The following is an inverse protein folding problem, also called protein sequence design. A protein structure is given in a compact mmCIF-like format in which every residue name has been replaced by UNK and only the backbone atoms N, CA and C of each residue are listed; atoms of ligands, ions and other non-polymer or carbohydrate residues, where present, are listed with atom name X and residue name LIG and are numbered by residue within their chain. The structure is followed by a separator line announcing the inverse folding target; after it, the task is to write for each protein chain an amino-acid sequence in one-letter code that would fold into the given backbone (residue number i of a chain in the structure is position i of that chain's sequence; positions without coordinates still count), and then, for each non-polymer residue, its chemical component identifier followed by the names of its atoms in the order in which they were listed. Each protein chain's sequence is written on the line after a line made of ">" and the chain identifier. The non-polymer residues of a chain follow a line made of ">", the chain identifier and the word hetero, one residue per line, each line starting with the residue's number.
data_IF_220741449036
#
_entry.id   IF_220741449036
#
_cell.length_a   1.000
_cell.length_b   1.000
_cell.length_c   1.000
_cell.angle_alpha   90.00
_cell.angle_beta   90.00
_cell.angle_gamma   90.00
#
_symmetry.space_group_name_H-M   'P 1'
#
loop_
_entity.id
_entity.type
_entity.pdbx_description
1 polymer ?
#
# COMPACT_ATOMS: atom_id res chain seq x y z
N UNK A 1 5.91 6.36 13.59
CA UNK A 1 6.02 4.87 12.47
C UNK A 1 6.69 4.66 11.98
N UNK A 2 7.40 3.95 11.78
CA UNK A 2 8.63 3.51 11.05
C UNK A 2 8.53 1.95 9.92
N UNK A 3 9.19 1.63 8.68
CA UNK A 3 8.77 0.89 8.00
C UNK A 3 8.33 -0.44 8.48
N UNK A 4 9.51 -1.42 9.31
CA UNK A 4 9.11 -2.44 10.06
C UNK A 4 7.81 -2.87 10.63
N UNK A 5 7.43 -1.97 11.33
CA UNK A 5 5.82 -1.60 11.80
C UNK A 5 4.99 -1.53 10.96
N UNK A 6 5.02 -1.11 9.90
CA UNK A 6 4.17 -0.39 8.56
C UNK A 6 3.98 -1.86 7.88
N UNK A 7 5.55 -2.96 8.17
CA UNK A 7 5.49 -4.15 6.80
C UNK A 7 4.64 -5.42 7.94
N UNK A 8 4.82 -5.21 9.03
CA UNK A 8 4.09 -6.25 10.25
C UNK A 8 2.86 -5.89 9.89
N UNK A 9 2.36 -4.97 10.21
CA UNK A 9 1.20 -4.60 10.08
C UNK A 9 -0.10 -4.81 8.63
N UNK A 10 0.43 -4.39 8.02
CA UNK A 10 0.57 -4.93 6.39
C UNK A 10 0.74 -5.79 6.17
N UNK A 11 1.49 -6.95 6.46
CA UNK A 11 1.44 -8.95 6.82
C UNK A 11 0.06 -8.86 7.33
N UNK A 12 -0.15 -8.84 8.66
CA UNK A 12 -1.72 -8.69 9.54
C UNK A 12 -2.46 -8.80 8.46
N UNK A 13 -2.74 -7.64 8.00
CA UNK A 13 -3.93 -7.00 7.18
C UNK A 13 -4.00 -8.15 5.81
N UNK A 14 -2.56 -8.71 5.35
CA UNK A 14 -2.76 -9.38 4.15
C UNK A 14 -3.77 -10.56 4.26
N UNK A 15 -2.89 -11.31 5.84
CA UNK A 15 -2.77 -12.65 6.34
C UNK A 15 -4.22 -12.76 6.65
N UNK A 16 -5.35 -11.59 6.99
CA UNK A 16 -6.76 -11.15 7.60
C UNK A 16 -7.46 -11.74 6.24
N UNK A 17 -6.94 -10.74 5.10
CA UNK A 17 -7.97 -10.63 3.50
C UNK A 17 -7.58 -11.82 3.36
N UNK A 18 -6.56 -13.04 3.01
CA UNK A 18 -6.38 -13.89 2.60
C UNK A 18 -7.19 -14.86 3.27
N UNK A 19 -7.23 -15.09 4.48
CA UNK A 19 -8.74 -15.48 5.71
C UNK A 19 -9.64 -15.55 5.32
N UNK A 20 -9.96 -14.26 4.68
CA UNK A 20 -11.41 -13.95 4.33
C UNK A 20 -12.30 -13.27 5.94
N UNK A 21 -11.29 -12.92 6.72
CA UNK A 21 -11.22 -12.51 7.61
C UNK A 21 -11.34 -10.64 7.68
N UNK A 22 -12.77 -10.29 7.25
CA UNK A 22 -12.55 -8.65 6.62
C UNK A 22 -12.52 -8.09 7.65
N UNK A 23 -13.68 -8.51 9.30
CA UNK A 23 -14.24 -7.67 9.65
C UNK A 23 -12.88 -7.62 10.94
N UNK A 24 -11.50 -8.61 10.76
CA UNK A 24 -10.02 -8.16 11.09
C UNK A 24 -9.02 -7.37 10.21
N UNK A 25 -9.15 -7.01 9.11
CA UNK A 25 -9.03 -6.45 8.21
C UNK A 25 -9.32 -5.04 8.80
N UNK A 26 -10.11 -4.44 8.72
CA UNK A 26 -10.74 -3.48 8.72
C UNK A 26 -10.36 -2.11 9.98
N UNK A 27 -9.97 -3.64 10.99
CA UNK A 27 -9.78 -2.67 12.27
C UNK A 27 -8.26 -2.35 12.03
N UNK A 28 -7.56 -2.32 11.21
CA UNK A 28 -6.72 -1.36 10.62
C UNK A 28 -6.86 0.11 9.52
N UNK A 29 -8.46 0.09 9.71
CA UNK A 29 -8.63 1.15 8.59
C UNK A 29 -9.03 2.58 10.05
N UNK A 30 -9.01 3.30 9.26
CA UNK A 30 -9.12 4.46 9.87
C UNK A 30 -10.38 5.15 10.34
N UNK A 31 -11.36 5.64 11.37
CA UNK A 31 -12.69 5.92 11.24
C UNK A 31 -13.33 6.65 9.78
N UNK A 32 -12.40 7.10 9.27
CA UNK A 32 -13.01 7.80 8.07
C UNK A 32 -13.08 6.73 6.88
N UNK A 33 -11.96 6.01 6.66
CA UNK A 33 -11.74 5.43 5.83
C UNK A 33 -13.30 4.07 6.07
N UNK A 34 -13.22 3.78 7.09
CA UNK A 34 -14.17 2.51 7.62
C UNK A 34 -15.93 3.35 7.16
N UNK A 35 -16.02 4.35 7.14
CA UNK A 35 -17.38 5.14 6.69
C UNK A 35 -17.40 4.94 4.99
N UNK A 36 -16.83 4.30 4.42
CA UNK A 36 -16.49 4.28 3.18
C UNK A 36 -16.34 2.71 2.72
N UNK A 37 -16.24 1.95 3.72
CA UNK A 37 -15.86 0.94 3.31
C UNK A 37 -16.45 -0.14 2.62
N UNK A 38 -17.55 -0.15 2.44
CA UNK A 38 -18.01 -0.34 0.66
C UNK A 38 -17.72 0.15 -0.46
N UNK A 39 -17.40 0.84 -0.68
CA UNK A 39 -16.16 1.16 -1.60
C UNK A 39 -14.68 0.35 -1.77
N UNK A 40 -14.16 0.66 -0.85
CA UNK A 40 -13.00 -0.28 -0.52
C UNK A 40 -13.13 -1.47 -0.73
N UNK A 41 -14.44 -2.16 -0.08
CA UNK A 41 -14.66 -3.75 0.18
C UNK A 41 -14.91 -3.90 -1.65
N UNK A 42 -15.46 -3.19 -2.27
CA UNK A 42 -15.81 -2.99 -4.03
C UNK A 42 -14.39 -3.49 -4.52
N UNK A 43 -13.38 -2.97 -4.38
CA UNK A 43 -11.72 -3.06 -4.95
C UNK A 43 -11.95 -4.21 -4.57
N UNK A 44 -11.53 -4.97 -3.81
CA UNK A 44 -11.56 -6.56 -3.25
C UNK A 44 -11.63 -7.44 -4.11
N UNK A 45 -10.94 -7.75 -4.90
CA UNK A 45 -11.43 -9.27 -5.90
C UNK A 45 -11.64 -10.22 -4.94
N UNK A 46 -13.00 -10.62 -4.52
CA UNK A 46 -13.53 -11.33 -3.16
C UNK A 46 -13.98 -12.58 -4.27
N UNK A 47 -13.73 -14.12 -3.48
CA UNK A 47 -12.78 -14.29 -2.24
C UNK A 47 -11.40 -14.27 -3.26
N UNK A 48 -10.12 -13.79 -2.36
CA UNK A 48 -9.20 -12.85 -3.08
C UNK A 48 -8.34 -15.01 -2.57
N UNK A 49 -7.49 -15.39 -3.44
CA UNK A 49 -6.58 -16.24 -3.43
C UNK A 49 -5.36 -16.26 -2.91
N UNK A 50 -5.23 -15.05 -3.49
CA UNK A 50 -3.50 -14.66 -3.05
C UNK A 50 -3.62 -13.36 -2.64
N UNK A 51 -3.07 -13.03 -1.47
CA UNK A 51 -2.51 -11.57 -1.19
C UNK A 51 -1.29 -11.79 -0.70
N UNK A 52 -0.24 -10.04 -1.35
CA UNK A 52 0.94 -10.27 -0.85
C UNK A 52 1.02 -8.80 -0.97
N UNK A 53 2.65 -8.42 -0.26
CA UNK A 53 2.38 -7.05 -0.47
C UNK A 53 3.85 -7.25 -1.66
N UNK A 54 3.75 -5.99 -2.19
CA UNK A 54 4.74 -6.21 -3.42
C UNK A 54 5.43 -4.70 -3.55
N UNK A 55 4.98 -3.65 -2.57
CA UNK A 55 6.17 -2.53 -2.34
C UNK A 55 5.63 -1.79 -1.07
N UNK A 56 6.30 -1.26 -0.35
CA UNK A 56 6.46 -0.59 0.83
C UNK A 56 7.22 0.54 0.61
N UNK A 57 6.62 1.87 0.06
CA UNK A 57 7.30 3.27 -0.15
C UNK A 57 6.96 4.27 1.08
N UNK A 58 7.61 5.01 1.20
CA UNK A 58 7.85 6.44 2.52
C UNK A 58 7.23 7.42 1.37
N UNK A 59 5.86 7.95 1.91
CA UNK A 59 5.37 9.05 1.23
C UNK A 59 4.46 9.83 1.83
N UNK A 60 5.35 11.51 1.93
CA UNK A 60 4.99 12.59 2.33
C UNK A 60 5.03 12.63 4.27
N UNK A 61 3.88 12.03 4.58
CA UNK A 61 3.96 11.63 5.98
C UNK A 61 3.59 10.57 6.50
N UNK A 62 3.59 9.39 5.70
CA UNK A 62 2.78 8.34 6.48
C UNK A 62 4.04 7.11 5.09
N UNK A 63 3.22 6.02 5.05
CA UNK A 63 3.89 5.08 3.75
C UNK A 63 2.74 4.80 3.06
N UNK A 64 3.18 4.49 1.77
CA UNK A 64 2.15 3.58 0.74
C UNK A 64 2.78 2.33 0.61
N UNK A 65 1.38 1.30 1.25
CA UNK A 65 1.97 -0.19 0.86
C UNK A 65 1.29 -0.61 -1.00
N UNK A 66 1.47 -0.70 -1.37
CA UNK A 66 1.20 -1.46 -2.70
C UNK A 66 0.83 -3.41 -1.93
N UNK A 67 -0.30 -3.13 -2.77
CA UNK A 67 -0.99 -4.87 -2.48
C UNK A 67 -1.53 -5.71 -3.45
N UNK A 68 -0.91 -6.47 -4.08
CA UNK A 68 -1.08 -7.57 -4.88
C UNK A 68 -1.84 -8.81 -4.42
N UNK A 69 -3.52 -8.49 -4.75
CA UNK A 69 -4.32 -9.58 -4.80
C UNK A 69 -4.83 -10.36 -5.84
N UNK A 70 -4.56 -11.45 -6.06
CA UNK A 70 -5.11 -12.59 -7.50
C UNK A 70 -6.80 -13.22 -6.43
N UNK A 71 -7.54 -13.05 -7.10
CA UNK A 71 -8.60 -13.74 -7.65
C UNK A 71 -8.38 -14.61 -8.11
N UNK A 72 -10.02 -15.38 -8.27
CA UNK A 72 -10.12 -16.60 -9.14
C UNK A 72 -9.92 -16.69 -10.85
N UNK A 73 -10.07 -15.23 -10.95
CA UNK A 73 -9.92 -14.71 -12.61
C UNK A 73 -9.34 -13.18 -12.92
N UNK A 74 -9.05 -12.79 -12.48
CA UNK A 74 -8.39 -11.35 -12.22
C UNK A 74 -7.13 -11.17 -11.03
N UNK A 75 -6.50 -10.26 -11.04
CA UNK A 75 -5.71 -9.37 -10.10
C UNK A 75 -5.38 -8.17 -10.62
N UNK A 76 -5.47 -8.06 -9.00
CA UNK A 76 -5.79 -6.45 -8.84
C UNK A 76 -4.63 -6.11 -7.82
N UNK A 77 -3.92 -4.88 -8.44
CA UNK A 77 -3.30 -3.97 -7.48
C UNK A 77 -3.56 -2.81 -6.88
N UNK A 78 -3.66 -3.17 -5.44
CA UNK A 78 -4.24 -1.76 -3.99
C UNK A 78 -3.27 -1.09 -3.25
N UNK A 79 -3.34 0.36 -3.66
CA UNK A 79 -2.35 1.21 -2.79
C UNK A 79 -3.23 1.67 -1.62
N UNK A 80 -2.12 1.43 -0.97
CA UNK A 80 -2.92 2.14 0.76
C UNK A 80 -2.45 2.81 1.72
N UNK A 81 -2.71 3.72 1.78
CA UNK A 81 -2.20 4.98 2.48
C UNK A 81 -1.95 4.64 3.95
N UNK A 82 -1.12 4.34 4.92
CA UNK A 82 -0.45 4.74 6.07
C UNK A 82 -0.54 5.81 6.58
N UNK A 83 -0.81 6.17 7.77
CA UNK A 83 -0.20 6.93 8.53
C UNK A 83 -0.41 6.73 10.09
N UNK A 84 0.09 7.26 11.23
CA UNK A 84 0.58 7.05 12.44
C UNK A 84 -0.99 8.18 13.10
N UNK A 85 -1.58 7.26 13.68
CA UNK A 85 -3.42 7.51 14.66
C UNK A 85 -2.37 6.86 15.59
N UNK A 86 -2.80 7.89 16.84
CA UNK A 86 -2.11 7.63 18.57
C UNK A 86 -0.89 6.31 18.56
N UNK A 87 -0.43 6.19 17.55
CA UNK A 87 1.29 5.50 17.89
C UNK A 87 1.03 4.05 17.33
N UNK A 88 -0.21 4.18 16.28
CA UNK A 88 -0.21 2.66 15.35
C UNK A 88 -0.33 2.75 14.13
N UNK A 89 0.25 2.28 13.01
CA UNK A 89 0.12 2.36 11.77
C UNK A 89 -1.29 2.03 11.22
N UNK A 90 -2.31 3.12 10.67
CA UNK A 90 -3.62 3.29 10.50
C UNK A 90 -3.23 3.24 9.19
N UNK A 91 -4.40 2.52 8.09
CA UNK A 91 -4.92 2.77 6.86
C UNK A 91 -6.10 3.91 6.98
N UNK A 92 -5.44 5.08 6.11
CA UNK A 92 -6.66 6.27 5.79
C UNK A 92 -6.97 6.45 4.37
N UNK A 93 -6.30 5.28 3.73
CA UNK A 93 -6.73 5.59 2.41
C UNK A 93 -6.35 4.12 1.44
N UNK A 94 -7.28 3.79 0.26
CA UNK A 94 -7.19 2.89 -0.62
C UNK A 94 -7.96 2.99 -1.94
N UNK A 95 -6.82 2.58 -2.63
CA UNK A 95 -7.47 3.16 -3.93
C UNK A 95 -6.87 1.78 -5.32
N UNK A 96 -7.29 1.72 -6.30
CA UNK A 96 -6.67 0.62 -7.20
C UNK A 96 -6.05 1.38 -7.71
N UNK A 97 -4.80 0.41 -8.28
CA UNK A 97 -3.36 1.06 -8.63
C UNK A 97 -4.41 0.07 -10.51
N UNK A 98 -4.69 1.23 -11.08
CA UNK A 98 -4.73 0.89 -12.49
C UNK A 98 -3.44 0.45 -13.20
N UNK A 99 -3.37 -0.38 -14.17
CA UNK A 99 -2.18 -1.04 -14.15
C UNK A 99 -1.32 0.01 -15.11
N UNK A 100 -1.98 1.19 -15.22
CA UNK A 100 -1.15 2.45 -16.22
C UNK A 100 0.10 3.22 -15.82
N UNK A 101 -0.26 3.10 -14.48
CA UNK A 101 0.51 4.28 -12.97
C UNK A 101 2.08 3.44 -13.02
N UNK A 102 2.43 2.73 -13.28
CA UNK A 102 3.72 2.25 -13.12
C UNK A 102 4.26 3.00 -14.17
N UNK A 103 5.22 4.56 -14.35
CA UNK A 103 5.54 5.23 -14.87
C UNK A 103 5.26 6.58 -14.31
N UNK A 104 6.36 6.43 -13.22
CA UNK A 104 7.84 7.59 -13.63
C UNK A 104 8.46 7.06 -11.98
N UNK A 105 9.86 6.35 -11.69
CA UNK A 105 10.58 7.16 -10.82
C UNK A 105 11.15 8.17 -11.77
N UNK A 106 10.90 9.11 -10.30
CA UNK A 106 11.96 10.20 -10.38
C UNK A 106 13.33 9.87 -10.81
N UNK A 107 14.15 10.23 -12.00
CA UNK A 107 15.28 10.38 -12.57
C UNK A 107 15.89 12.06 -12.91
N UNK A 108 15.93 12.50 -11.56
CA UNK A 108 16.53 13.98 -11.83
C UNK A 108 17.62 13.54 -11.14
N UNK A 109 18.57 12.45 -10.88
CA UNK A 109 19.73 12.65 -10.01
C UNK A 109 20.57 14.26 -11.25
N UNK A 110 20.68 14.81 -9.64
CA UNK A 110 21.57 15.55 -9.82
C UNK A 110 22.42 16.27 -10.79
N UNK A 111 22.50 16.88 -11.87
CA UNK A 111 23.62 17.38 -12.77
C UNK A 111 23.95 18.77 -12.08
N UNK A 112 24.66 18.84 -11.30
CA UNK A 112 26.26 19.98 -11.48
C UNK A 112 27.71 19.30 -10.84
N UNK A 113 28.46 19.41 -11.89
CA UNK A 113 29.66 19.58 -12.23
C UNK A 113 31.14 19.54 -10.98
N UNK A 114 31.93 19.09 -10.95
CA UNK A 114 33.23 19.93 -10.96
C UNK A 114 33.81 18.82 -11.43
N UNK A 115 35.05 18.75 -12.58
CA UNK A 115 36.60 18.74 -13.03
C UNK A 115 37.30 17.60 -12.71
N UNK A 116 37.89 17.17 -12.92
CA UNK A 116 39.20 16.90 -13.18
C UNK A 116 39.69 16.14 -14.47
N UNK A 117 40.69 16.64 -15.44
CA UNK A 117 40.98 16.90 -16.53
C UNK A 117 42.46 17.13 -17.30
N UNK A 118 43.19 17.38 -16.83
CA UNK A 118 44.39 17.64 -17.11
C UNK A 118 44.60 17.06 -18.47
N UNK A 119 45.46 18.01 -19.55
CA UNK A 119 46.79 17.46 -20.19
C UNK A 119 47.63 18.39 -19.93
#
# INVERSE_FOLDING_TARGET
>A
MDEPAVRSQAQAFCDALAAGDVDRAIEDFSPELRRNIGEVLALLPLPANEVAIDSIDHGGTGYNVILRLAGEVDEVMIQTRWKDRDGRPTIVEASHLSKTERAIPDAEADDEAAADGSA
#
